data_IF_353825317710
#
_entry.id   IF_353825317710
#
_cell.length_a   1.000
_cell.length_b   1.000
_cell.length_c   1.000
_cell.angle_alpha   90.00
_cell.angle_beta   90.00
_cell.angle_gamma   90.00
#
_symmetry.space_group_name_H-M   'P 1'
#
loop_
_entity.id
_entity.type
_entity.pdbx_description
1 polymer ?
#
# COMPACT_ATOMS: atom_id res chain seq x y z
N UNK A 1 -14.02 -47.50 25.86
CA UNK A 1 -13.28 -46.48 25.35
C UNK A 1 -14.00 -45.49 25.33
N UNK A 2 -13.61 -44.24 25.79
CA UNK A 2 -14.82 -43.15 25.57
C UNK A 2 -14.78 -43.03 24.32
N UNK A 3 -15.46 -43.15 23.12
CA UNK A 3 -15.65 -42.43 21.91
C UNK A 3 -15.68 -41.10 21.82
N UNK A 4 -14.28 -40.33 21.22
CA UNK A 4 -14.30 -39.03 21.85
C UNK A 4 -15.46 -38.17 20.26
N UNK A 5 -16.51 -37.44 20.67
CA UNK A 5 -17.20 -37.05 19.36
C UNK A 5 -16.38 -36.25 18.49
N UNK A 6 -16.14 -36.15 17.62
CA UNK A 6 -15.51 -35.66 16.54
C UNK A 6 -16.59 -34.85 15.29
N UNK A 7 -17.16 -34.04 15.69
CA UNK A 7 -18.29 -33.42 14.34
C UNK A 7 -16.92 -32.92 13.00
N UNK A 8 -15.85 -32.70 12.66
CA UNK A 8 -15.40 -32.42 11.47
C UNK A 8 -15.12 -33.22 10.59
N UNK A 9 -15.28 -34.22 11.11
CA UNK A 9 -15.79 -35.67 10.32
C UNK A 9 -17.18 -36.04 9.46
N UNK A 10 -18.01 -35.67 10.16
CA UNK A 10 -19.57 -35.87 10.08
C UNK A 10 -20.21 -34.85 8.96
N UNK A 11 -19.44 -33.88 8.43
CA UNK A 11 -19.95 -32.83 7.44
C UNK A 11 -19.33 -33.73 5.78
N UNK A 12 -18.00 -34.27 6.12
CA UNK A 12 -17.50 -34.93 4.80
C UNK A 12 -17.93 -36.14 4.77
N UNK A 13 -18.93 -36.90 5.65
CA UNK A 13 -19.22 -38.54 5.35
C UNK A 13 -20.62 -38.00 4.85
N UNK A 14 -21.73 -37.20 5.06
CA UNK A 14 -22.53 -36.54 4.76
C UNK A 14 -22.65 -36.43 3.05
N UNK A 15 -21.62 -34.85 2.96
CA UNK A 15 -21.47 -34.54 1.89
C UNK A 15 -20.47 -35.74 0.56
N UNK A 16 -20.46 -36.75 0.84
CA UNK A 16 -19.75 -38.09 0.29
C UNK A 16 -18.07 -37.99 -0.25
N UNK A 17 -17.46 -37.22 0.64
CA UNK A 17 -16.19 -36.61 0.50
C UNK A 17 -15.04 -37.57 1.11
N UNK A 18 -15.30 -38.63 2.12
CA UNK A 18 -14.41 -39.59 2.44
C UNK A 18 -13.86 -40.77 1.57
N UNK A 19 -12.81 -41.21 1.99
CA UNK A 19 -12.48 -42.41 1.77
C UNK A 19 -12.92 -44.02 1.82
N UNK A 20 -12.96 -45.02 1.37
CA UNK A 20 -13.50 -45.78 1.83
C UNK A 20 -13.38 -46.41 3.03
N UNK A 21 -11.92 -46.24 3.64
CA UNK A 21 -11.89 -46.49 5.05
C UNK A 21 -12.21 -46.02 5.86
N UNK A 22 -12.31 -43.97 5.78
CA UNK A 22 -12.59 -43.34 6.82
C UNK A 22 -14.25 -43.65 6.95
N UNK A 23 -14.83 -43.77 5.88
CA UNK A 23 -16.89 -44.46 6.12
C UNK A 23 -16.61 -45.35 7.23
N UNK A 24 -15.83 -46.50 6.68
CA UNK A 24 -15.78 -47.90 7.41
C UNK A 24 -15.94 -47.11 8.74
N UNK A 25 -14.86 -46.15 9.36
CA UNK A 25 -14.43 -46.21 10.62
C UNK A 25 -15.78 -45.03 11.46
N UNK A 26 -16.31 -44.11 10.45
CA UNK A 26 -17.21 -43.53 10.61
C UNK A 26 -18.39 -44.49 11.12
N UNK A 27 -18.93 -45.04 10.09
CA UNK A 27 -20.09 -46.49 10.25
C UNK A 27 -19.96 -46.83 11.67
N UNK A 28 -18.63 -47.46 12.06
CA UNK A 28 -18.68 -47.91 13.41
C UNK A 28 -18.57 -46.92 14.62
N UNK A 29 -17.96 -45.56 14.43
CA UNK A 29 -17.93 -44.48 15.29
C UNK A 29 -19.39 -44.28 15.48
N UNK A 30 -20.30 -44.25 14.82
CA UNK A 30 -22.01 -43.79 14.58
C UNK A 30 -22.81 -44.86 15.02
N UNK A 31 -22.47 -46.64 15.21
CA UNK A 31 -22.63 -47.51 16.17
C UNK A 31 -22.58 -46.97 17.78
N UNK A 32 -21.66 -46.65 18.30
CA UNK A 32 -20.77 -46.14 19.61
C UNK A 32 -20.84 -44.77 20.13
N UNK A 33 -21.73 -43.79 19.40
CA UNK A 33 -21.80 -42.55 19.81
C UNK A 33 -22.85 -42.21 19.13
N UNK A 34 -24.39 -41.76 20.48
CA UNK A 34 -25.42 -41.45 20.05
C UNK A 34 -25.40 -39.33 19.57
N UNK A 35 -24.79 -39.01 19.78
CA UNK A 35 -24.28 -37.76 19.94
C UNK A 35 -24.01 -37.50 18.46
N UNK A 36 -23.03 -38.24 17.16
CA UNK A 36 -23.20 -38.24 16.29
C UNK A 36 -23.86 -38.81 15.29
N UNK A 37 -24.59 -39.86 15.92
CA UNK A 37 -26.07 -40.35 14.91
C UNK A 37 -27.42 -38.97 14.88
N UNK A 38 -27.21 -38.54 15.70
CA UNK A 38 -28.58 -36.96 16.04
C UNK A 38 -27.76 -35.86 15.06
N UNK A 39 -26.37 -35.81 15.49
CA UNK A 39 -26.04 -34.72 14.32
C UNK A 39 -26.13 -34.69 12.97
N UNK A 40 -25.85 -36.56 12.24
CA UNK A 40 -25.98 -36.33 11.39
C UNK A 40 -27.43 -36.75 10.53
N UNK A 41 -28.09 -36.68 11.44
CA UNK A 41 -29.66 -36.21 11.61
C UNK A 41 -30.38 -34.84 10.87
N UNK A 42 -29.31 -34.23 11.61
CA UNK A 42 -29.71 -32.73 12.08
C UNK A 42 -28.96 -31.98 10.00
N UNK A 43 -28.25 -32.84 9.54
CA UNK A 43 -27.39 -32.84 9.10
C UNK A 43 -27.68 -32.92 7.82
N UNK A 44 -28.28 -33.77 7.57
CA UNK A 44 -29.56 -34.72 6.33
C UNK A 44 -30.29 -34.07 6.35
N UNK A 45 -31.19 -33.25 7.15
CA UNK A 45 -32.06 -32.47 7.21
C UNK A 45 -31.81 -30.86 6.07
N UNK A 46 -30.78 -31.07 6.50
CA UNK A 46 -30.26 -29.33 5.90
C UNK A 46 -29.76 -29.91 4.69
N UNK A 47 -29.00 -31.07 4.45
CA UNK A 47 -28.78 -31.66 2.87
C UNK A 47 -29.88 -31.73 2.07
N UNK A 48 -31.40 -32.28 2.56
CA UNK A 48 -32.42 -32.33 2.05
C UNK A 48 -32.59 -31.10 1.57
N UNK A 49 -33.28 -29.65 2.52
CA UNK A 49 -33.55 -28.59 2.33
C UNK A 49 -32.21 -27.63 1.08
N UNK A 50 -31.55 -28.01 0.98
CA UNK A 50 -30.59 -27.42 0.32
C UNK A 50 -30.70 -28.52 -1.57
N UNK A 51 -31.17 -29.36 -1.04
CA UNK A 51 -31.50 -30.34 -2.29
C UNK A 51 -32.45 -29.45 -2.92
N UNK A 52 -33.57 -28.65 -1.99
CA UNK A 52 -34.68 -28.15 -2.84
C UNK A 52 -34.81 -27.28 -3.45
N UNK A 53 -33.16 -26.54 -3.39
CA UNK A 53 -33.15 -25.61 -4.49
C UNK A 53 -32.94 -25.94 -5.94
N UNK A 54 -34.13 -24.95 -7.18
CA UNK A 54 -34.50 -25.43 -7.95
C UNK A 54 -32.77 -24.97 -9.05
N UNK A 55 -32.84 -25.59 -10.23
CA UNK A 55 -31.95 -25.09 -10.89
C UNK A 55 -31.95 -23.85 -11.37
N UNK A 56 -32.70 -23.01 -11.97
CA UNK A 56 -32.83 -21.78 -11.65
C UNK A 56 -32.52 -20.96 -10.89
N UNK A 57 -32.16 -21.51 -9.43
CA UNK A 57 -31.41 -20.73 -8.31
C UNK A 57 -30.16 -21.15 -8.15
N UNK A 58 -29.52 -21.99 -8.88
CA UNK A 58 -28.18 -22.23 -8.69
C UNK A 58 -27.76 -21.38 -9.77
N UNK A 59 -27.04 -20.28 -8.84
CA UNK A 59 -26.59 -19.10 -9.84
C UNK A 59 -24.85 -19.64 -9.89
N UNK A 60 -24.52 -20.03 -11.20
CA UNK A 60 -23.23 -20.47 -11.91
C UNK A 60 -22.19 -19.22 -11.96
N UNK A 61 -21.89 -18.40 -10.85
CA UNK A 61 -20.41 -17.82 -10.34
C UNK A 61 -21.25 -16.14 -10.14
N UNK A 62 -21.03 -15.26 -10.05
CA UNK A 62 -21.64 -13.70 -10.01
C UNK A 62 -22.05 -13.40 -11.03
N UNK A 63 -23.61 -12.61 -11.20
CA UNK A 63 -23.75 -12.44 -12.48
C UNK A 63 -23.46 -11.51 -12.98
N UNK A 64 -24.16 -11.72 -14.50
CA UNK A 64 -23.48 -11.28 -15.39
C UNK A 64 -23.11 -9.21 -15.36
N UNK A 65 -21.97 -9.55 -15.69
CA UNK A 65 -21.40 -7.87 -15.58
C UNK A 65 -21.19 -6.83 -13.51
N UNK A 66 -21.34 -8.22 -13.08
CA UNK A 66 -20.57 -8.21 -11.13
C UNK A 66 -19.34 -7.52 -11.37
N UNK A 67 -18.48 -7.80 -11.81
CA UNK A 67 -17.47 -7.45 -11.87
C UNK A 67 -17.14 -5.63 -12.09
N UNK A 68 -18.01 -5.22 -13.32
CA UNK A 68 -18.05 -4.19 -13.96
C UNK A 68 -18.95 -2.90 -12.43
N UNK A 69 -20.18 -4.06 -11.49
CA UNK A 69 -20.57 -3.04 -11.36
C UNK A 69 -20.01 -3.16 -9.45
N UNK A 70 -19.08 -3.93 -9.56
CA UNK A 70 -17.81 -4.08 -8.31
C UNK A 70 -16.87 -3.11 -8.22
N UNK A 71 -16.58 -2.94 -9.49
CA UNK A 71 -15.44 -2.18 -9.44
C UNK A 71 -15.63 -0.21 -9.61
N UNK A 72 -17.45 -0.32 -10.32
CA UNK A 72 -17.79 0.93 -10.28
C UNK A 72 -18.23 1.21 -9.06
N UNK A 73 -18.56 0.48 -7.83
CA UNK A 73 -19.12 0.76 -6.62
C UNK A 73 -18.16 0.80 -6.09
N UNK A 74 -16.56 0.46 -5.89
CA UNK A 74 -15.08 0.55 -5.68
C UNK A 74 -15.02 2.19 -5.92
N UNK A 75 -14.86 2.62 -6.69
CA UNK A 75 -14.45 3.98 -7.86
C UNK A 75 -15.44 5.04 -7.21
N UNK A 76 -16.66 4.36 -6.23
CA UNK A 76 -17.74 5.36 -5.84
C UNK A 76 -17.37 5.94 -4.56
N UNK A 77 -17.06 4.53 -3.70
CA UNK A 77 -16.73 4.70 -3.01
C UNK A 77 -15.38 5.55 -2.62
N UNK A 78 -14.72 5.17 -3.47
CA UNK A 78 -13.17 6.21 -3.28
C UNK A 78 -13.37 7.34 -3.65
N UNK A 79 -14.17 7.85 -4.78
CA UNK A 79 -14.65 8.84 -5.33
C UNK A 79 -15.19 10.10 -3.62
N UNK A 80 -16.14 9.45 -3.16
CA UNK A 80 -16.88 10.09 -1.92
C UNK A 80 -16.55 9.96 -0.57
N UNK A 81 -15.10 8.97 -0.62
CA UNK A 81 -14.07 9.27 0.42
C UNK A 81 -13.50 10.47 0.69
N UNK A 82 -12.46 10.35 -1.18
CA UNK A 82 -11.87 11.80 -1.28
C UNK A 82 -12.60 12.96 -1.33
N UNK A 83 -13.65 13.17 -1.69
CA UNK A 83 -14.16 14.72 -1.98
C UNK A 83 -14.44 14.64 -0.45
N UNK A 84 -14.80 14.31 0.82
CA UNK A 84 -14.94 14.82 2.34
C UNK A 84 -13.15 15.20 2.43
N UNK A 85 -12.46 14.15 2.38
CA UNK A 85 -11.19 14.80 2.42
C UNK A 85 -10.55 16.07 1.79
N UNK A 86 -11.06 16.33 0.42
CA UNK A 86 -10.56 17.29 -0.17
C UNK A 86 -11.36 18.30 0.40
N UNK A 87 -12.52 18.20 0.57
CA UNK A 87 -13.21 19.37 1.20
C UNK A 87 -12.99 19.83 2.62
N UNK A 88 -12.70 18.95 3.89
CA UNK A 88 -11.97 19.49 4.97
C UNK A 88 -10.41 20.21 4.60
N UNK A 89 -9.88 19.27 3.48
CA UNK A 89 -8.68 20.24 3.57
C UNK A 89 -8.47 21.33 3.06
N UNK A 90 -9.58 21.79 1.43
CA UNK A 90 -9.92 23.19 1.12
C UNK A 90 -10.33 24.54 2.36
N UNK A 91 -11.02 23.60 3.41
CA UNK A 91 -11.97 24.30 4.41
C UNK A 91 -10.88 24.50 5.74
N UNK A 92 -9.60 23.46 5.96
CA UNK A 92 -8.60 23.91 6.52
C UNK A 92 -7.50 24.91 5.69
N UNK A 93 -7.17 25.21 4.52
CA UNK A 93 -6.41 25.85 4.03
C UNK A 93 -7.54 27.39 3.83
N UNK A 94 -8.35 27.21 3.69
CA UNK A 94 -9.30 28.65 3.70
C UNK A 94 -9.49 29.13 4.70
N UNK A 95 -9.55 28.43 6.24
CA UNK A 95 -9.18 28.78 7.68
C UNK A 95 -7.89 29.19 7.57
N UNK A 96 -6.79 28.67 7.17
CA UNK A 96 -5.31 29.12 7.21
C UNK A 96 -5.06 30.63 6.42
N UNK A 97 -5.95 30.79 5.52
CA UNK A 97 -5.33 32.20 4.77
C UNK A 97 -6.17 33.07 5.72
N UNK A 98 -7.10 32.89 6.19
CA UNK A 98 -7.61 34.04 6.62
C UNK A 98 -6.91 34.47 8.27
N UNK A 99 -6.49 33.62 8.68
CA UNK A 99 -5.56 33.52 10.16
C UNK A 99 -4.53 34.19 9.56
N UNK A 100 -3.32 33.78 8.38
CA UNK A 100 -2.25 34.73 7.96
C UNK A 100 -2.60 35.75 7.78
N UNK A 101 -3.82 36.13 6.82
CA UNK A 101 -4.46 37.62 6.35
C UNK A 101 -4.75 38.33 7.97
N UNK A 102 -5.64 37.95 9.15
CA UNK A 102 -5.32 38.52 10.20
C UNK A 102 -4.27 38.98 11.08
N UNK A 103 -3.02 37.84 10.70
CA UNK A 103 -1.78 38.19 11.46
C UNK A 103 -0.99 38.85 10.89
N UNK A 104 -0.68 39.40 9.53
CA UNK A 104 -0.32 39.82 8.55
C UNK A 104 -0.96 41.04 8.87
N UNK A 105 -2.34 41.50 8.70
CA UNK A 105 -3.31 42.47 9.15
C UNK A 105 -2.65 43.06 10.31
N UNK A 106 -2.52 42.61 11.38
CA UNK A 106 -2.65 43.26 12.56
C UNK A 106 -1.02 43.31 12.79
N UNK A 107 -0.09 42.33 12.45
CA UNK A 107 1.42 42.66 12.61
C UNK A 107 1.46 44.03 11.84
N UNK A 108 1.25 44.44 10.60
CA UNK A 108 1.20 45.61 10.37
C UNK A 108 1.24 46.89 10.88
N UNK A 109 -0.15 46.66 11.62
CA UNK A 109 -0.80 47.85 12.45
C UNK A 109 0.16 47.58 13.59
N UNK A 110 0.99 47.04 14.13
CA UNK A 110 1.30 47.10 15.80
C UNK A 110 2.57 47.48 15.37
N UNK A 111 3.68 47.00 13.68
CA UNK A 111 4.92 47.34 14.25
C UNK A 111 5.06 48.61 13.46
N UNK A 112 4.07 49.40 13.10
CA UNK A 112 4.42 50.87 12.84
C UNK A 112 4.46 51.88 14.10
N UNK A 113 4.23 51.28 15.07
CA UNK A 113 3.53 51.91 16.28
C UNK A 113 4.58 52.16 17.52
N UNK A 114 5.63 50.71 17.57
CA UNK A 114 6.98 51.10 18.56
C UNK A 114 7.75 50.26 17.67
N UNK A 115 9.29 51.34 17.82
CA UNK A 115 10.61 50.63 17.93
C UNK A 115 10.47 50.97 19.49
N UNK A 116 11.54 50.10 20.06
CA UNK A 116 13.05 49.77 19.73
C UNK A 116 13.38 47.90 19.87
N UNK A 117 14.47 47.58 19.42
CA UNK A 117 14.84 46.06 19.36
C UNK A 117 13.97 44.76 19.90
N UNK A 118 13.99 43.80 18.78
CA UNK A 118 13.29 42.85 19.35
C UNK A 118 14.37 41.58 18.97
N UNK A 119 14.95 41.21 20.07
CA UNK A 119 15.41 39.96 20.15
C UNK A 119 15.15 38.49 19.14
N UNK A 120 15.49 38.11 18.65
CA UNK A 120 14.88 37.15 17.28
C UNK A 120 14.20 36.25 18.23
N UNK A 121 12.84 35.87 17.85
CA UNK A 121 12.06 34.73 18.02
C UNK A 121 12.59 33.62 17.56
N UNK A 122 11.94 32.29 18.58
CA UNK A 122 12.83 31.21 17.65
C UNK A 122 12.36 30.55 16.30
N UNK A 123 12.97 30.47 15.86
CA UNK A 123 12.69 29.25 14.09
C UNK A 123 12.08 28.64 15.12
N UNK A 124 11.02 27.37 14.07
CA UNK A 124 10.49 26.11 14.06
C UNK A 124 11.66 25.24 13.56
N UNK A 125 12.41 24.70 14.54
CA UNK A 125 13.11 23.45 14.84
C UNK A 125 12.55 22.43 13.68
N UNK A 126 13.05 22.07 12.73
CA UNK A 126 12.62 20.62 12.10
C UNK A 126 13.24 19.77 12.49
N UNK A 127 12.37 18.94 12.82
CA UNK A 127 12.80 17.89 13.56
C UNK A 127 14.44 16.64 12.67
N UNK A 128 15.27 16.80 13.54
CA UNK A 128 16.21 15.79 12.64
C UNK A 128 16.11 14.87 12.01
N UNK A 129 16.71 14.46 10.60
CA UNK A 129 17.16 13.30 9.80
C UNK A 129 17.24 12.18 10.81
N UNK A 130 16.64 10.68 10.91
CA UNK A 130 17.25 9.97 11.69
C UNK A 130 18.99 9.75 11.55
N UNK A 131 19.40 8.89 12.50
CA UNK A 131 20.95 8.57 12.97
C UNK A 131 21.08 7.77 11.35
N UNK A 132 22.00 7.84 10.50
CA UNK A 132 22.38 6.90 9.38
C UNK A 132 21.70 7.40 8.27
N UNK A 133 21.19 8.04 7.65
CA UNK A 133 20.46 9.02 6.87
C UNK A 133 21.40 9.42 5.73
N UNK A 134 21.27 8.94 4.98
CA UNK A 134 22.47 9.62 3.54
C UNK A 134 21.53 9.94 2.38
N UNK A 135 22.21 11.28 2.30
CA UNK A 135 21.84 12.10 0.96
C UNK A 135 23.02 11.86 -0.01
N UNK A 136 22.36 11.82 -1.61
CA UNK A 136 23.22 11.45 -2.64
C UNK A 136 22.71 12.50 -3.94
N UNK A 137 23.75 12.84 -4.55
CA UNK A 137 23.32 13.70 -5.45
C UNK A 137 24.20 12.97 -7.05
N UNK A 138 23.54 12.72 -7.99
CA UNK A 138 24.31 12.48 -9.19
C UNK A 138 23.17 13.45 -10.91
N UNK A 139 24.07 13.39 -11.84
CA UNK A 139 24.02 13.69 -12.80
C UNK A 139 24.66 12.92 -14.08
N UNK A 140 23.71 12.34 -14.95
CA UNK A 140 24.42 11.67 -15.81
C UNK A 140 24.72 12.20 -16.65
N UNK A 141 26.00 11.82 -17.35
CA UNK A 141 26.11 13.25 -18.54
C UNK A 141 26.11 12.74 -19.63
N UNK A 142 25.35 11.16 -19.92
CA UNK A 142 24.97 11.14 -21.30
C UNK A 142 23.27 11.16 -21.58
N UNK A 143 22.79 11.19 -20.57
CA UNK A 143 21.23 11.42 -20.32
C UNK A 143 20.93 12.52 -20.38
N UNK A 144 21.57 13.75 -19.10
CA UNK A 144 21.22 14.60 -18.93
C UNK A 144 20.52 14.79 -17.18
N UNK A 145 19.95 13.27 -17.33
CA UNK A 145 19.03 12.94 -16.38
C UNK A 145 19.74 13.29 -14.41
N UNK A 146 19.24 14.03 -13.89
CA UNK A 146 19.71 14.13 -12.44
C UNK A 146 18.78 13.56 -11.57
N UNK A 147 19.43 13.29 -10.05
CA UNK A 147 18.73 12.48 -9.27
C UNK A 147 19.35 12.93 -7.61
N UNK A 148 18.67 13.72 -7.16
CA UNK A 148 18.93 13.70 -5.51
C UNK A 148 18.38 12.15 -4.66
N UNK A 149 19.00 11.97 -4.23
CA UNK A 149 18.01 10.57 -3.30
C UNK A 149 18.56 10.84 -2.02
N UNK A 150 17.42 10.72 -0.93
CA UNK A 150 17.70 11.28 0.62
C UNK A 150 17.18 9.47 0.77
N UNK A 151 18.19 8.32 1.82
CA UNK A 151 18.25 7.59 1.57
C UNK A 151 17.72 7.15 3.70
N UNK A 152 16.90 6.97 3.95
CA UNK A 152 16.59 6.69 5.70
C UNK A 152 16.58 5.66 5.60
N UNK A 153 17.01 5.34 6.90
CA UNK A 153 17.73 3.86 7.44
C UNK A 153 15.89 3.45 8.08
N UNK A 154 15.66 2.04 8.19
CA UNK A 154 14.87 1.60 9.21
C UNK A 154 15.00 -0.26 9.46
N UNK A 155 14.50 -0.39 10.25
CA UNK A 155 14.67 -1.70 10.96
C UNK A 155 14.72 -3.20 9.68
N UNK A 156 15.95 -3.15 8.87
CA UNK A 156 16.04 -4.14 8.35
C UNK A 156 15.41 -3.74 6.48
N UNK A 157 15.34 -2.54 6.19
CA UNK A 157 15.08 -2.03 4.72
C UNK A 157 15.34 -0.49 5.12
N UNK A 158 15.18 0.39 3.78
CA UNK A 158 15.08 1.94 3.76
C UNK A 158 14.05 2.13 3.14
N UNK A 159 13.80 3.61 3.13
CA UNK A 159 13.05 4.52 2.87
C UNK A 159 13.92 5.73 1.74
N UNK A 160 13.56 5.93 1.18
CA UNK A 160 13.79 6.76 -0.30
C UNK A 160 13.29 7.87 -0.71
N UNK A 161 13.75 9.44 -0.41
CA UNK A 161 12.77 10.57 -0.79
C UNK A 161 13.91 10.92 -2.19
N UNK A 162 13.06 11.04 -2.81
CA UNK A 162 13.81 11.13 -4.68
C UNK A 162 13.02 12.91 -5.17
N UNK A 163 14.22 13.60 -5.87
CA UNK A 163 13.95 14.34 -6.98
C UNK A 163 14.44 14.21 -7.89
N UNK A 164 13.98 14.00 -8.97
CA UNK A 164 14.37 13.68 -10.50
C UNK A 164 14.30 14.52 -11.41
N UNK A 165 15.23 14.98 -12.36
CA UNK A 165 14.73 15.84 -13.43
C UNK A 165 15.80 15.29 -14.66
N UNK A 166 14.94 15.85 -16.06
CA UNK A 166 15.73 15.33 -16.94
C UNK A 166 14.94 14.16 -17.85
N UNK A 167 14.15 13.41 -17.50
CA UNK A 167 13.41 12.40 -18.12
C UNK A 167 12.16 12.80 -18.92
N UNK A 168 12.00 12.28 -19.98
CA UNK A 168 11.07 13.11 -21.05
C UNK A 168 9.59 11.97 -20.37
N UNK A 169 8.86 13.61 -21.22
CA UNK A 169 7.38 13.37 -20.85
C UNK A 169 6.40 11.78 -21.30
N UNK A 170 5.89 10.92 -20.53
CA UNK A 170 5.37 9.59 -21.11
C UNK A 170 6.06 8.67 -20.73
N UNK A 171 7.59 8.94 -20.36
CA UNK A 171 8.36 7.23 -20.04
C UNK A 171 7.47 6.25 -18.69
N UNK A 172 7.84 5.31 -18.95
CA UNK A 172 7.08 4.71 -17.84
C UNK A 172 8.49 4.20 -16.88
N UNK A 173 8.78 4.68 -16.11
CA UNK A 173 9.62 4.53 -15.35
C UNK A 173 9.94 3.65 -13.85
N UNK A 174 10.70 2.90 -13.29
CA UNK A 174 10.76 1.89 -12.02
C UNK A 174 12.08 2.79 -11.63
N UNK A 175 11.98 2.92 -10.37
CA UNK A 175 13.14 3.07 -8.75
C UNK A 175 13.71 1.90 -8.71
N UNK A 176 15.07 1.51 -9.12
CA UNK A 176 15.78 0.22 -7.96
C UNK A 176 16.44 0.68 -6.61
N UNK A 177 16.25 0.39 -5.52
CA UNK A 177 17.64 0.03 -4.48
C UNK A 177 18.42 -0.75 -4.80
N UNK A 178 19.99 -0.61 -5.44
CA UNK A 178 20.65 -2.00 -5.66
C UNK A 178 21.57 -1.96 -4.65
N UNK A 179 22.06 -3.28 -3.90
CA UNK A 179 22.70 -4.04 -2.85
C UNK A 179 24.37 -3.97 -3.03
N UNK A 180 24.97 -3.76 -2.14
CA UNK A 180 26.14 -4.41 -2.25
C UNK A 180 26.44 -5.60 -3.27
N UNK A 181 25.56 -6.64 -2.68
CA UNK A 181 25.64 -7.88 -3.31
C UNK A 181 24.94 -8.48 -4.75
N UNK A 182 24.74 -6.56 -5.36
CA UNK A 182 24.53 -6.69 -7.03
C UNK A 182 22.66 -6.98 -6.82
N UNK A 183 22.01 -7.73 -5.62
CA UNK A 183 20.47 -7.41 -5.82
C UNK A 183 19.76 -6.36 -5.90
N UNK A 184 18.55 -6.41 -6.77
CA UNK A 184 18.09 -5.34 -7.03
C UNK A 184 16.18 -5.24 -6.35
N UNK A 185 16.03 -4.67 -5.63
CA UNK A 185 15.04 -4.11 -4.98
C UNK A 185 13.92 -2.99 -5.61
N UNK A 186 13.19 -3.35 -6.46
CA UNK A 186 11.89 -2.17 -6.66
C UNK A 186 11.15 -1.14 -5.49
N UNK A 187 11.87 -0.11 -5.50
CA UNK A 187 11.20 1.08 -4.82
C UNK A 187 10.08 1.83 -4.87
N UNK A 188 9.72 1.63 -6.57
CA UNK A 188 8.21 2.35 -6.85
C UNK A 188 8.33 2.20 -8.68
N UNK A 189 7.62 2.93 -9.34
CA UNK A 189 7.23 3.54 -10.58
C UNK A 189 6.06 4.19 -10.56
N UNK A 190 6.30 4.91 -11.44
CA UNK A 190 5.58 6.05 -12.04
C UNK A 190 5.63 6.43 -14.04
N UNK A 191 4.67 6.81 -14.23
CA UNK A 191 4.53 7.77 -15.72
C UNK A 191 5.38 9.06 -15.47
N UNK A 192 6.12 9.47 -16.11
CA UNK A 192 6.60 10.93 -16.12
C UNK A 192 5.43 11.70 -16.93
N UNK A 193 4.92 12.84 -16.29
CA UNK A 193 3.98 13.99 -16.68
C UNK A 193 4.65 14.39 -17.35
N UNK A 194 3.63 15.47 -17.82
CA UNK A 194 4.14 16.93 -18.90
C UNK A 194 4.55 17.90 -17.60
N UNK A 195 4.33 18.20 -16.71
CA UNK A 195 4.72 18.93 -15.53
C UNK A 195 6.28 18.07 -14.86
N UNK A 196 6.36 17.31 -15.13
CA UNK A 196 7.40 16.36 -14.00
C UNK A 196 8.32 16.05 -15.07
N UNK A 197 8.66 16.58 -16.08
CA UNK A 197 9.69 16.63 -17.31
C UNK A 197 9.94 18.01 -17.33
N UNK A 198 9.27 19.25 -17.31
CA UNK A 198 9.66 20.41 -17.28
C UNK A 198 10.46 20.78 -15.91
N UNK A 199 9.81 20.38 -14.56
CA UNK A 199 10.01 21.18 -13.55
C UNK A 199 10.66 19.60 -12.50
N UNK A 200 10.54 18.45 -12.83
CA UNK A 200 10.99 17.37 -11.92
C UNK A 200 9.95 16.77 -11.04
N UNK A 201 10.29 15.52 -11.05
CA UNK A 201 9.62 14.67 -10.28
C UNK A 201 9.97 14.42 -8.88
N UNK A 202 9.39 14.58 -7.65
CA UNK A 202 9.27 14.13 -6.59
C UNK A 202 8.66 12.80 -5.95
N UNK A 203 10.08 11.90 -5.27
CA UNK A 203 9.20 10.58 -5.47
C UNK A 203 9.45 10.15 -4.14
N UNK A 204 8.52 9.22 -3.51
CA UNK A 204 8.97 8.45 -2.36
C UNK A 204 9.03 7.11 -2.40
N UNK A 205 9.78 6.12 -1.93
CA UNK A 205 9.97 4.68 -2.05
C UNK A 205 10.41 4.11 -1.13
N UNK A 206 10.50 2.55 -1.10
CA UNK A 206 11.02 1.63 -0.16
C UNK A 206 11.29 0.24 -0.67
N UNK A 207 12.82 -0.08 -0.33
CA UNK A 207 13.34 -1.26 -0.47
C UNK A 207 13.45 -2.36 0.48
N UNK A 208 13.59 -3.28 0.65
CA UNK A 208 14.17 -4.03 1.57
C UNK A 208 15.04 -4.98 1.26
N UNK A 209 16.27 -4.03 1.35
CA UNK A 209 17.62 -3.67 1.44
C UNK A 209 18.32 -3.37 3.05
N UNK A 210 19.36 -3.88 3.67
CA UNK A 210 19.60 -3.28 4.66
C UNK A 210 20.24 -1.91 4.61
N UNK A 211 19.86 -1.23 5.40
CA UNK A 211 20.55 0.70 5.40
C UNK A 211 22.04 0.21 5.35
N UNK A 212 23.05 -0.77 5.73
CA UNK A 212 24.41 -0.62 5.47
C UNK A 212 24.99 -1.08 4.39
N UNK A 213 23.84 -2.16 3.38
CA UNK A 213 23.72 -2.89 2.46
C UNK A 213 23.53 -1.86 0.76
N UNK A 214 22.79 -0.65 0.99
CA UNK A 214 22.34 -0.26 0.02
C UNK A 214 24.02 0.41 -0.74
N UNK A 215 24.15 0.15 -2.38
CA UNK A 215 25.01 0.41 -2.88
C UNK A 215 24.77 1.89 -3.75
N UNK A 216 23.64 1.85 -4.08
CA UNK A 216 23.42 2.58 -5.35
C UNK A 216 21.44 2.71 -5.52
N UNK A 217 21.22 3.75 -6.00
CA UNK A 217 20.01 4.00 -6.46
C UNK A 217 19.68 4.62 -7.91
N UNK A 218 19.11 3.28 -8.49
CA UNK A 218 18.57 3.56 -10.23
C UNK A 218 17.51 3.82 -10.87
N UNK A 219 17.54 5.06 -11.68
CA UNK A 219 16.26 4.66 -12.56
C UNK A 219 16.15 4.54 -13.99
N UNK A 220 15.48 4.06 -14.00
CA UNK A 220 14.98 2.78 -15.86
C UNK A 220 13.80 3.05 -16.14
N UNK A 221 13.74 2.89 -17.51
CA UNK A 221 11.89 2.79 -17.97
C UNK A 221 11.82 0.70 -18.09
N UNK A 222 10.50 0.26 -18.36
CA UNK A 222 10.61 -0.83 -18.68
C UNK A 222 11.02 -1.47 -20.00
N UNK A 223 11.60 -0.34 -20.82
CA UNK A 223 11.89 -0.69 -21.66
C UNK A 223 13.36 -1.23 -21.73
N UNK A 224 13.89 -1.06 -20.58
CA UNK A 224 15.86 -1.04 -20.27
C UNK A 224 16.16 -0.21 -19.87
N UNK A 225 16.07 1.03 -20.80
CA UNK A 225 16.75 2.11 -21.21
C UNK A 225 17.17 2.84 -19.51
N UNK A 226 18.38 2.43 -18.73
CA UNK A 226 19.15 3.53 -17.61
C UNK A 226 19.01 5.19 -17.91
N UNK A 227 18.36 5.76 -17.20
CA UNK A 227 18.08 7.28 -16.90
C UNK A 227 19.44 8.00 -16.02
N UNK A 228 19.12 7.31 -14.49
CA UNK A 228 20.38 7.98 -13.73
C UNK A 228 21.10 6.89 -12.51
N UNK A 229 21.84 6.75 -12.65
CA UNK A 229 22.08 5.99 -11.19
C UNK A 229 22.96 6.80 -9.93
N UNK A 230 22.20 6.92 -9.16
CA UNK A 230 23.04 7.79 -7.83
C UNK A 230 23.88 6.55 -6.98
N UNK A 231 25.00 6.43 -7.27
CA UNK A 231 26.17 5.65 -5.50
C UNK A 231 25.64 6.31 -4.23
N UNK A 232 25.19 5.66 -3.86
CA UNK A 232 25.45 5.69 -2.18
C UNK A 232 26.15 5.41 -1.27
N UNK A 233 27.32 6.47 -0.88
CA UNK A 233 27.88 6.14 -0.30
C UNK A 233 28.08 5.73 1.11
N UNK A 234 29.02 4.81 1.60
CA UNK A 234 28.67 4.46 3.26
C UNK A 234 28.87 4.87 4.16
#
# INVERSE_FOLDING_TARGET
MTTRHDPQLLGAYVLGALDEQEVREMDEHLTSCPDCARELEELRDMEAFLGEVPPEAMLDGPPEGGDLLLQRTLRQVRSERGGVARRRQFALGAAAAVVAAVVLGAGVFVGKATSPDVTALPTPTVAPDPAGTRLATFTDPVTKASMTVKVVPAAGWVRTNMAINGIPEGEKCRIFVVAKDGSRQEAGSWVVSKKGAAEGTNLDGSALVDPKDVKSVVVENFEGKKFVEVPVQA
#
